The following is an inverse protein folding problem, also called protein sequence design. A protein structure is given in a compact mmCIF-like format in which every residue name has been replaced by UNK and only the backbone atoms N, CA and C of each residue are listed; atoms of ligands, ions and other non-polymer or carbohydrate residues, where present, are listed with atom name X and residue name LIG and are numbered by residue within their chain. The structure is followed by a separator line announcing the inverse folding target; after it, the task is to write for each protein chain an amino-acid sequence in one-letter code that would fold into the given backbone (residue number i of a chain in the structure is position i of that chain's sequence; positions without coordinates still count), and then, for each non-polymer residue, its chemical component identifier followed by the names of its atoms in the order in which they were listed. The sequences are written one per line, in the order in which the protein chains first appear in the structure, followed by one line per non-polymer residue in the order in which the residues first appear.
data_IF_529933849342
#
_entry.id   IF_529933849342
#
_cell.length_a   1.000
_cell.length_b   1.000
_cell.length_c   1.000
_cell.angle_alpha   90.00
_cell.angle_beta   90.00
_cell.angle_gamma   90.00
#
_symmetry.space_group_name_H-M   'P 1'
#
loop_
_entity.id
_entity.type
_entity.pdbx_description
1 polymer ?
#
# COMPACT_ATOMS: atom_id res chain seq x y z
N UNK A 1 -19.82 3.72 5.40
CA UNK A 1 -18.53 3.58 4.72
C UNK A 1 -17.85 5.17 5.64
N UNK A 2 -17.18 5.17 6.23
CA UNK A 2 -16.16 6.12 7.36
C UNK A 2 -15.28 7.00 6.75
N UNK A 3 -15.40 7.68 5.93
CA UNK A 3 -14.63 8.77 5.22
C UNK A 3 -13.78 9.40 6.02
N UNK A 4 -12.75 8.57 7.11
CA UNK A 4 -11.57 9.01 7.91
C UNK A 4 -10.54 9.57 7.11
N UNK A 5 -10.65 10.72 7.40
CA UNK A 5 -9.10 11.66 7.30
C UNK A 5 -7.93 10.61 8.26
N UNK A 6 -7.03 10.52 6.95
CA UNK A 6 -5.51 10.00 7.94
C UNK A 6 -5.50 11.24 9.12
N UNK A 7 -5.02 10.58 9.85
CA UNK A 7 -4.20 11.37 11.12
C UNK A 7 -2.93 11.96 10.60
N UNK A 8 -2.45 12.62 11.28
CA UNK A 8 -1.13 13.32 10.64
C UNK A 8 0.22 12.39 11.32
N UNK A 9 -0.25 11.90 12.41
CA UNK A 9 0.57 10.55 13.16
C UNK A 9 0.45 9.36 11.52
N UNK A 10 -0.49 8.77 11.21
CA UNK A 10 -0.41 8.01 10.28
C UNK A 10 0.20 8.50 9.15
N UNK A 11 0.07 9.60 8.63
CA UNK A 11 0.66 10.04 7.26
C UNK A 11 2.55 10.23 7.40
N UNK A 12 3.21 10.71 8.63
CA UNK A 12 3.84 10.70 9.32
C UNK A 12 4.98 9.33 9.34
N UNK A 13 4.19 8.09 9.54
CA UNK A 13 4.67 6.88 9.35
C UNK A 13 4.27 6.41 8.07
N UNK A 14 3.79 7.01 7.40
CA UNK A 14 3.81 6.24 6.14
C UNK A 14 5.07 7.29 5.15
N UNK A 15 5.39 8.73 5.20
CA UNK A 15 6.59 9.13 4.71
C UNK A 15 7.80 9.07 5.45
N UNK A 16 7.91 8.26 6.38
CA UNK A 16 9.11 7.38 7.07
C UNK A 16 9.73 6.37 6.42
N UNK A 17 8.50 5.62 6.31
CA UNK A 17 9.04 4.01 5.72
C UNK A 17 8.94 4.76 4.27
N UNK A 18 8.71 5.76 3.38
CA UNK A 18 8.73 5.59 2.35
C UNK A 18 10.38 6.00 2.10
N UNK A 19 11.09 7.06 3.44
CA UNK A 19 12.05 7.54 3.40
C UNK A 19 13.03 6.47 3.60
N UNK A 20 13.25 5.70 3.85
CA UNK A 20 13.84 4.40 4.56
C UNK A 20 13.72 3.38 3.31
N UNK A 21 12.87 3.18 2.96
CA UNK A 21 12.85 2.48 1.33
C UNK A 21 13.98 3.38 0.27
N UNK A 22 13.70 4.18 0.53
CA UNK A 22 14.55 5.25 -0.52
C UNK A 22 16.18 5.15 -0.34
N UNK A 23 16.34 5.13 0.79
CA UNK A 23 17.63 5.20 1.52
C UNK A 23 18.09 3.73 1.10
N UNK A 24 17.09 2.59 0.94
CA UNK A 24 17.63 0.74 0.92
C UNK A 24 17.97 1.23 -0.36
N UNK A 25 17.33 2.43 -1.19
CA UNK A 25 17.34 1.99 -2.52
C UNK A 25 16.33 1.13 -3.02
N UNK A 26 15.46 1.18 -2.47
CA UNK A 26 14.14 -0.21 -2.29
C UNK A 26 12.95 1.13 -2.80
N UNK A 27 12.81 1.21 -3.74
CA UNK A 27 11.65 2.28 -4.13
C UNK A 27 10.65 1.59 -3.87
N UNK A 28 9.53 2.10 -2.99
CA UNK A 28 7.85 1.80 -3.38
C UNK A 28 7.66 1.88 -4.36
N UNK A 29 6.44 1.06 -5.44
CA UNK A 29 5.85 1.35 -6.18
C UNK A 29 4.57 2.64 -5.67
N UNK A 30 3.51 2.82 -6.99
CA UNK A 30 3.20 4.01 -6.17
C UNK A 30 1.62 3.41 -5.67
N UNK A 31 1.27 2.49 -6.26
CA UNK A 31 0.47 0.77 -6.23
C UNK A 31 0.42 1.30 -4.06
N UNK A 32 1.61 0.56 -3.72
CA UNK A 32 1.89 0.35 -2.77
C UNK A 32 1.38 1.13 -1.61
N UNK A 33 2.31 2.87 -1.73
CA UNK A 33 1.91 3.99 -1.35
C UNK A 33 0.24 4.00 -1.28
N UNK A 34 -0.86 3.79 -2.38
CA UNK A 34 -2.31 3.84 -2.32
C UNK A 34 -2.63 2.69 -1.48
N UNK A 35 -1.88 1.58 -1.11
CA UNK A 35 -2.43 1.04 -0.05
C UNK A 35 -2.16 0.98 1.34
N UNK A 36 -1.16 1.72 1.13
CA UNK A 36 -0.61 2.19 3.07
C UNK A 36 -1.70 3.48 3.05
N UNK A 37 -1.62 3.85 2.25
CA UNK A 37 -2.99 4.97 2.75
C UNK A 37 -4.18 4.30 2.76
N UNK A 38 -4.77 3.64 2.07
CA UNK A 38 -5.86 2.98 2.33
C UNK A 38 -5.99 2.44 3.44
N UNK A 39 -4.90 1.37 3.99
CA UNK A 39 -4.99 1.12 5.49
C UNK A 39 -5.46 1.72 6.56
N UNK A 40 -4.36 3.15 6.32
CA UNK A 40 -4.01 4.45 7.51
C UNK A 40 -5.32 4.78 7.57
N UNK A 41 -6.27 5.19 6.32
CA UNK A 41 -7.57 5.66 6.58
C UNK A 41 -8.51 4.54 6.74
N UNK A 42 -8.53 3.68 6.85
CA UNK A 42 -9.34 2.26 7.28
C UNK A 42 -10.39 2.08 5.73
N UNK A 43 -10.04 2.56 4.70
CA UNK A 43 -11.08 2.08 3.69
C UNK A 43 -10.79 1.07 3.32
N UNK A 44 -9.46 0.63 3.39
CA UNK A 44 -9.36 -1.03 3.18
C UNK A 44 -8.50 -1.58 4.35
N UNK A 45 -8.73 -3.09 4.38
CA UNK A 45 -8.10 -4.25 5.65
C UNK A 45 -6.86 -4.45 4.80
N UNK A 46 -6.02 -5.08 5.60
CA UNK A 46 -5.16 -5.78 5.07
C UNK A 46 -5.21 -7.36 4.09
N UNK A 47 -6.50 -7.55 4.54
CA UNK A 47 -6.67 -8.78 4.16
C UNK A 47 -6.89 -8.87 2.75
N UNK A 48 -8.05 -7.65 2.97
CA UNK A 48 -8.19 -6.78 1.13
C UNK A 48 -7.33 -6.67 0.31
N UNK A 49 -6.49 -6.02 0.59
CA UNK A 49 -5.06 -5.29 0.28
C UNK A 49 -4.14 -6.72 -0.11
N UNK A 50 -4.21 -7.45 0.41
CA UNK A 50 -3.65 -9.03 0.24
C UNK A 50 -4.04 -9.73 -0.54
N UNK A 51 -5.51 -9.75 -0.69
CA UNK A 51 -6.06 -10.56 -1.81
C UNK A 51 -6.20 -9.70 -2.97
N UNK A 52 -6.11 -8.28 -3.22
CA UNK A 52 -6.25 -7.57 -4.33
C UNK A 52 -4.37 -7.81 -5.19
N UNK A 53 -3.36 -7.49 -3.97
CA UNK A 53 -1.95 -7.95 -4.84
C UNK A 53 -1.86 -9.31 -5.39
N UNK A 54 -2.49 -10.39 -4.37
CA UNK A 54 -2.49 -12.00 -4.75
C UNK A 54 -3.01 -12.23 -6.38
N UNK A 55 -4.19 -11.75 -6.17
CA UNK A 55 -5.15 -11.82 -7.53
C UNK A 55 -4.35 -10.96 -9.02
N UNK A 56 -3.67 -9.81 -8.57
CA UNK A 56 -3.16 -9.22 -9.79
C UNK A 56 -1.80 -9.56 -10.03
N UNK A 57 -0.91 -10.07 -8.97
CA UNK A 57 0.19 -11.58 -9.56
C UNK A 57 -0.09 -12.96 -10.35
N UNK A 58 -1.04 -13.14 -9.68
CA UNK A 58 -2.14 -14.44 -10.18
C UNK A 58 -1.86 -14.18 -12.13
N UNK A 59 -2.81 -13.27 -11.79
CA UNK A 59 -3.23 -12.62 -13.17
C UNK A 59 -2.07 -12.80 -14.33
N UNK A 60 -1.15 -11.78 -13.50
CA UNK A 60 0.14 -11.61 -14.31
C UNK A 60 0.94 -12.47 -14.77
N UNK A 61 1.14 -13.78 -13.92
CA UNK A 61 2.08 -14.93 -13.98
C UNK A 61 1.22 -15.98 -15.33
N UNK A 62 -0.30 -15.78 -15.42
CA UNK A 62 -1.34 -16.52 -16.08
C UNK A 62 -1.09 -15.47 -17.35
N UNK A 63 -0.93 -14.48 -17.68
CA UNK A 63 -0.63 -13.80 -18.94
C UNK A 63 0.66 -13.67 -19.45
N UNK A 64 1.80 -13.93 -18.81
CA UNK A 64 3.15 -14.09 -19.02
C UNK A 64 3.50 -15.68 -18.98
N UNK A 65 3.06 -16.41 -19.17
CA UNK A 65 3.30 -17.54 -18.96
C UNK A 65 2.75 -18.27 -20.42
#
# INVERSE_FOLDING_TARGET
MSNKTIKPKQEKMIEQVIATMAVENMMLSRDCYKNLWAMASGEKTREQITHEITEKYKKKVLETG
#
